data_IF_919933112983
#
_entry.id   IF_919933112983
#
_cell.length_a   1.000
_cell.length_b   1.000
_cell.length_c   1.000
_cell.angle_alpha   90.00
_cell.angle_beta   90.00
_cell.angle_gamma   90.00
#
_symmetry.space_group_name_H-M   'P 1'
#
loop_
_entity.id
_entity.type
_entity.pdbx_description
1 polymer ?
#
# COMPACT_ATOMS: atom_id res chain seq x y z
N UNK A 1 25.34 11.22 -53.51
CA UNK A 1 25.51 9.71 -52.74
C UNK A 1 26.63 9.74 -51.30
N UNK A 2 25.73 8.81 -50.34
CA UNK A 2 26.47 8.81 -48.68
C UNK A 2 25.45 9.35 -47.76
N UNK A 3 24.65 9.49 -47.41
CA UNK A 3 23.60 10.02 -46.10
C UNK A 3 23.98 9.20 -44.96
N UNK A 4 25.20 9.68 -44.20
CA UNK A 4 25.45 8.88 -42.62
C UNK A 4 23.99 8.96 -41.67
N UNK A 5 23.82 8.18 -41.13
CA UNK A 5 22.43 8.05 -40.34
C UNK A 5 23.10 7.96 -38.56
N UNK A 6 22.74 9.01 -37.63
CA UNK A 6 23.45 8.64 -36.62
C UNK A 6 22.61 8.27 -35.22
N UNK A 7 22.51 6.95 -34.96
CA UNK A 7 21.82 6.42 -33.92
C UNK A 7 21.92 6.93 -32.42
N UNK A 8 21.25 7.58 -32.02
CA UNK A 8 21.16 7.56 -30.36
C UNK A 8 20.53 6.79 -29.70
N UNK A 9 21.98 6.73 -28.57
CA UNK A 9 21.67 5.51 -27.42
C UNK A 9 21.29 6.33 -26.69
N UNK A 10 20.03 6.37 -25.57
CA UNK A 10 19.89 6.80 -24.55
C UNK A 10 20.16 5.74 -23.91
N UNK A 11 21.89 5.52 -23.05
CA UNK A 11 22.06 5.53 -22.00
C UNK A 11 21.77 6.55 -20.52
N UNK A 12 21.00 6.16 -19.87
CA UNK A 12 21.46 7.36 -18.34
C UNK A 12 21.02 6.37 -17.24
N UNK A 13 22.15 5.22 -17.16
CA UNK A 13 22.21 4.66 -15.46
C UNK A 13 22.84 6.26 -14.61
N UNK A 14 22.00 6.68 -13.61
CA UNK A 14 22.67 7.44 -13.14
C UNK A 14 23.30 6.93 -11.67
N UNK A 15 24.54 6.45 -12.03
CA UNK A 15 25.48 6.22 -10.74
C UNK A 15 24.99 6.86 -9.66
N UNK A 16 24.25 6.10 -8.32
CA UNK A 16 24.21 6.77 -7.49
C UNK A 16 25.73 6.55 -6.44
N UNK A 17 26.22 6.70 -6.64
CA UNK A 17 28.33 6.96 -6.23
C UNK A 17 28.48 8.41 -5.66
N UNK A 18 27.53 8.72 -4.25
CA UNK A 18 27.71 10.08 -3.49
C UNK A 18 28.96 9.16 -2.86
N UNK A 19 30.03 9.88 -2.67
CA UNK A 19 31.27 10.20 -1.38
C UNK A 19 30.38 11.22 -1.05
N UNK A 20 29.99 11.22 0.23
CA UNK A 20 29.83 11.93 1.51
C UNK A 20 29.71 11.00 2.41
N UNK A 21 30.65 10.84 3.45
CA UNK A 21 30.95 10.32 4.94
C UNK A 21 29.38 10.35 5.14
N UNK A 22 28.30 9.66 5.01
CA UNK A 22 27.87 9.55 6.19
C UNK A 22 27.58 8.09 6.81
N UNK A 23 27.67 8.31 8.17
CA UNK A 23 28.05 7.02 9.35
C UNK A 23 27.41 5.52 8.49
N UNK A 24 27.81 4.44 8.89
CA UNK A 24 27.80 2.93 8.10
C UNK A 24 25.88 3.11 8.77
N UNK A 25 25.48 3.08 7.71
CA UNK A 25 23.45 3.04 7.84
C UNK A 25 23.22 1.46 8.57
N UNK A 26 22.90 1.10 9.92
CA UNK A 26 22.48 -0.14 10.43
C UNK A 26 21.46 -0.58 9.53
N UNK A 27 21.12 -1.69 9.18
CA UNK A 27 20.66 -2.20 8.24
C UNK A 27 19.20 -2.37 9.47
N UNK A 28 19.43 -2.91 10.41
CA UNK A 28 18.22 -3.03 11.20
C UNK A 28 18.39 -1.22 12.34
N UNK A 29 16.99 -0.86 12.73
CA UNK A 29 17.00 0.48 12.91
C UNK A 29 16.06 0.49 14.25
N UNK A 30 16.26 0.84 15.42
CA UNK A 30 15.37 1.27 16.65
C UNK A 30 14.48 2.16 17.01
N UNK A 31 13.24 2.26 16.59
CA UNK A 31 12.12 3.43 17.05
C UNK A 31 11.31 2.94 17.94
N UNK A 32 11.13 3.82 18.95
CA UNK A 32 9.66 3.98 19.87
C UNK A 32 8.59 3.82 19.00
N UNK A 33 7.96 2.90 19.41
CA UNK A 33 6.09 3.11 19.43
C UNK A 33 5.95 4.00 20.60
N UNK A 34 5.69 5.03 20.49
CA UNK A 34 5.06 5.91 21.54
C UNK A 34 3.29 5.48 21.64
N UNK A 35 3.00 5.09 22.98
CA UNK A 35 1.81 4.85 23.47
C UNK A 35 1.03 6.16 23.81
N UNK A 36 2.14 7.31 24.07
CA UNK A 36 1.76 8.50 24.76
C UNK A 36 2.07 9.93 24.37
N UNK A 37 2.70 9.60 23.29
CA UNK A 37 3.35 11.32 22.09
C UNK A 37 3.06 10.60 20.82
N UNK A 38 2.38 11.80 20.31
CA UNK A 38 1.58 11.75 18.80
C UNK A 38 3.27 11.02 18.05
N UNK A 39 2.32 9.91 17.46
CA UNK A 39 3.53 9.21 16.41
C UNK A 39 3.90 10.75 15.47
N UNK A 40 3.53 11.88 15.48
CA UNK A 40 3.61 12.94 15.04
C UNK A 40 4.55 14.44 15.22
N UNK A 41 5.56 14.37 16.21
CA UNK A 41 6.53 14.81 16.43
C UNK A 41 7.99 14.81 15.31
N UNK A 42 8.24 16.34 14.49
CA UNK A 42 9.48 16.23 14.29
C UNK A 42 10.53 15.81 14.95
N UNK A 43 12.13 14.85 14.10
CA UNK A 43 13.07 14.58 14.95
C UNK A 43 13.58 15.42 15.77
N UNK A 44 13.93 15.63 17.04
CA UNK A 44 15.04 16.47 17.78
C UNK A 44 16.41 16.07 16.28
N UNK A 45 16.82 17.19 15.99
CA UNK A 45 17.84 17.45 15.08
C UNK A 45 19.35 16.60 15.53
N UNK A 46 20.06 15.43 14.91
CA UNK A 46 21.12 15.20 15.30
C UNK A 46 22.33 16.21 15.38
N UNK A 47 22.73 16.22 15.88
CA UNK A 47 23.35 17.83 16.09
C UNK A 47 24.64 17.41 14.76
N UNK A 48 24.57 17.89 13.92
CA UNK A 48 25.60 18.10 12.93
C UNK A 48 26.22 19.80 13.39
N UNK A 49 27.66 19.86 14.26
CA UNK A 49 28.76 20.92 14.42
C UNK A 49 28.25 21.70 12.76
N UNK A 50 28.74 22.43 13.01
CA UNK A 50 28.63 23.92 11.63
C UNK A 50 30.24 24.02 11.24
N UNK A 51 30.65 23.46 9.86
CA UNK A 51 32.22 23.99 9.57
C UNK A 51 31.10 24.70 8.35
N UNK A 52 31.26 26.41 8.34
CA UNK A 52 31.29 27.37 7.80
C UNK A 52 32.36 27.79 7.07
N UNK A 53 32.54 27.52 5.59
CA UNK A 53 33.57 28.36 5.23
C UNK A 53 33.05 28.79 3.68
N UNK A 54 33.05 30.45 3.57
CA UNK A 54 32.60 31.16 2.81
C UNK A 54 32.78 30.62 1.61
N UNK A 55 32.35 30.92 0.35
CA UNK A 55 32.70 31.61 -1.12
C UNK A 55 31.33 32.10 -1.77
N UNK A 56 31.03 33.14 -2.48
CA UNK A 56 30.06 33.06 -3.20
C UNK A 56 30.46 33.18 -4.79
N UNK A 57 29.17 32.18 -5.11
CA UNK A 57 29.31 32.85 -6.48
C UNK A 57 28.68 31.50 -7.18
N UNK A 58 27.49 31.53 -8.56
CA UNK A 58 26.44 30.36 -8.90
C UNK A 58 25.04 30.29 -7.92
N UNK A 59 24.27 31.52 -7.71
CA UNK A 59 22.78 30.49 -7.63
C UNK A 59 22.32 30.29 -8.71
N UNK A 60 22.35 29.02 -8.93
CA UNK A 60 21.42 28.06 -10.17
C UNK A 60 21.43 26.51 -9.75
N UNK A 61 20.87 25.91 -8.41
CA UNK A 61 20.64 24.18 -8.43
C UNK A 61 19.16 24.43 -7.60
N UNK A 62 18.77 23.66 -8.01
CA UNK A 62 17.43 22.67 -7.49
C UNK A 62 17.09 22.62 -5.74
N UNK A 63 15.80 22.53 -5.72
CA UNK A 63 15.83 22.73 -4.02
C UNK A 63 16.17 21.80 -3.58
N UNK A 64 16.56 21.41 -2.15
CA UNK A 64 17.81 20.66 -1.53
C UNK A 64 16.60 19.12 -1.51
N UNK A 65 17.90 18.03 -2.06
CA UNK A 65 17.32 16.89 -1.45
C UNK A 65 16.75 16.57 -0.48
N UNK A 66 16.53 17.17 0.97
CA UNK A 66 16.57 16.86 2.08
C UNK A 66 14.49 16.72 2.71
N UNK A 67 13.61 17.36 1.09
CA UNK A 67 11.88 16.70 1.54
C UNK A 67 12.28 15.32 1.04
N UNK A 68 13.04 14.97 0.08
CA UNK A 68 12.15 13.29 -0.30
C UNK A 68 12.72 12.71 0.64
N UNK A 69 13.30 12.31 1.44
CA UNK A 69 14.15 11.41 2.44
C UNK A 69 12.56 11.10 3.48
N UNK A 70 12.17 12.11 3.82
CA UNK A 70 11.03 12.59 4.85
C UNK A 70 9.63 11.89 4.75
N UNK A 71 9.25 11.68 3.65
CA UNK A 71 8.22 10.98 3.14
C UNK A 71 8.15 9.31 3.32
N UNK A 72 9.48 8.96 3.89
CA UNK A 72 9.41 7.43 3.81
C UNK A 72 8.75 6.72 5.37
N UNK A 73 8.50 7.62 6.41
CA UNK A 73 7.96 7.32 7.56
C UNK A 73 6.59 6.83 7.14
N UNK A 74 5.83 5.40 8.15
CA UNK A 74 4.88 4.87 8.06
C UNK A 74 3.69 6.01 8.98
N UNK A 75 2.93 6.46 8.14
CA UNK A 75 2.04 7.70 8.61
C UNK A 75 2.58 9.03 8.12
N UNK A 76 3.73 9.31 8.12
CA UNK A 76 4.50 10.55 7.68
C UNK A 76 3.37 11.50 7.44
N UNK A 77 3.18 12.40 7.84
CA UNK A 77 2.04 13.69 7.66
C UNK A 77 0.47 13.41 7.48
N UNK A 78 -0.11 12.53 7.84
CA UNK A 78 -1.34 12.23 7.92
C UNK A 78 -2.09 12.65 8.81
N UNK A 79 -1.85 12.90 10.02
CA UNK A 79 -2.59 13.89 11.06
C UNK A 79 -3.00 15.26 10.60
N UNK A 80 -4.49 15.08 10.55
CA UNK A 80 -4.89 16.93 10.29
C UNK A 80 -4.84 17.73 8.72
N UNK A 81 -4.79 16.66 7.84
CA UNK A 81 -4.49 16.98 6.25
C UNK A 81 -5.44 16.43 5.75
N UNK A 82 -6.25 17.26 4.93
CA UNK A 82 -7.16 17.05 4.15
C UNK A 82 -6.66 17.37 2.54
N UNK A 83 -5.56 16.28 2.50
CA UNK A 83 -5.07 16.41 0.83
C UNK A 83 -5.60 15.39 0.21
N UNK A 84 -6.61 14.88 0.26
CA UNK A 84 -7.89 14.02 -0.27
C UNK A 84 -9.06 14.41 -0.25
N UNK A 85 -9.74 14.39 -1.75
CA UNK A 85 -11.17 15.02 -1.70
C UNK A 85 -11.65 13.82 -2.34
N UNK A 86 -12.83 13.34 -2.25
CA UNK A 86 -13.57 12.47 -2.85
C UNK A 86 -14.95 12.83 -3.32
N UNK A 87 -15.49 12.36 -4.59
CA UNK A 87 -17.07 12.29 -4.79
C UNK A 87 -17.09 10.83 -4.81
N UNK A 88 -18.78 10.58 -4.08
CA UNK A 88 -18.95 9.38 -4.17
C UNK A 88 -20.58 9.81 -4.51
N UNK A 89 -21.12 8.42 -4.91
CA UNK A 89 -22.41 8.16 -5.30
C UNK A 89 -23.31 8.31 -4.30
N UNK A 90 -23.89 8.88 -4.36
CA UNK A 90 -25.17 9.26 -3.13
C UNK A 90 -26.45 8.25 -3.24
N UNK A 91 -26.55 7.67 -4.68
CA UNK A 91 -27.93 6.68 -4.76
C UNK A 91 -28.55 7.28 -5.67
N UNK A 92 -28.90 8.13 -5.89
CA UNK A 92 -29.81 9.19 -6.40
C UNK A 92 -30.47 8.75 -7.89
N UNK A 93 -29.46 8.03 -8.72
CA UNK A 93 -29.36 7.56 -9.94
C UNK A 93 -29.34 5.92 -9.61
N UNK A 94 -29.81 5.23 -8.54
CA UNK A 94 -29.68 3.98 -8.15
C UNK A 94 -28.57 2.99 -7.46
N UNK A 95 -29.15 2.42 -6.98
CA UNK A 95 -27.98 1.76 -5.22
C UNK A 95 -26.83 1.15 -5.92
N UNK A 96 -26.81 0.62 -7.22
CA UNK A 96 -25.40 -0.29 -7.49
C UNK A 96 -24.33 0.30 -7.14
N UNK A 97 -23.97 1.65 -7.33
CA UNK A 97 -22.78 2.07 -7.01
C UNK A 97 -22.79 3.05 -5.68
N UNK A 98 -24.11 2.91 -4.75
CA UNK A 98 -24.53 3.43 -3.39
C UNK A 98 -22.94 3.70 -2.92
N UNK A 99 -22.47 4.84 -2.18
CA UNK A 99 -21.43 4.64 -1.71
C UNK A 99 -20.00 4.43 -2.15
N UNK A 100 -19.89 3.95 -3.38
CA UNK A 100 -18.69 4.18 -3.71
C UNK A 100 -18.11 5.39 -4.67
N UNK A 101 -17.24 5.38 -4.53
CA UNK A 101 -16.39 6.62 -5.20
C UNK A 101 -16.12 6.73 -6.55
N UNK A 102 -16.54 8.08 -7.47
CA UNK A 102 -16.95 8.43 -8.47
C UNK A 102 -15.80 8.99 -9.33
N UNK A 103 -15.52 9.71 -8.21
CA UNK A 103 -13.57 10.59 -8.04
C UNK A 103 -12.76 10.62 -7.45
N UNK A 104 -11.17 10.34 -7.41
CA UNK A 104 -10.22 10.52 -6.15
C UNK A 104 -9.67 11.72 -6.73
N UNK A 105 -9.45 12.51 -6.12
CA UNK A 105 -8.96 13.65 -6.62
C UNK A 105 -9.04 14.37 -8.01
N UNK A 106 -10.40 13.77 -8.54
CA UNK A 106 -10.46 14.36 -9.88
C UNK A 106 -10.64 13.25 -11.15
N UNK A 107 -9.83 12.26 -10.54
CA UNK A 107 -9.40 11.37 -11.43
C UNK A 107 -10.19 10.26 -11.40
N UNK A 108 -11.59 9.48 -12.37
CA UNK A 108 -12.51 8.48 -12.34
C UNK A 108 -11.37 7.12 -12.36
N UNK A 109 -9.93 7.12 -12.33
CA UNK A 109 -9.30 5.78 -12.06
C UNK A 109 -7.98 6.28 -11.66
N UNK A 110 -7.31 5.11 -11.03
CA UNK A 110 -6.27 4.30 -10.22
C UNK A 110 -5.21 4.64 -11.38
N UNK A 111 -4.14 5.84 -11.14
CA UNK A 111 -2.93 6.19 -12.16
C UNK A 111 -1.77 5.06 -11.85
N UNK A 112 -2.04 4.44 -11.10
CA UNK A 112 -1.06 3.47 -10.75
C UNK A 112 -1.18 2.03 -11.72
N UNK A 113 -2.32 2.09 -12.12
CA UNK A 113 -2.56 0.62 -12.36
C UNK A 113 -2.95 1.02 -13.74
N UNK A 114 -2.48 0.51 -15.18
CA UNK A 114 -3.10 0.68 -16.48
C UNK A 114 -4.06 0.21 -17.13
N UNK A 115 -4.87 -1.17 -16.80
CA UNK A 115 -5.43 -1.67 -17.47
C UNK A 115 -6.99 -1.95 -15.97
N UNK A 116 -8.10 -2.15 -16.55
CA UNK A 116 -9.13 -2.83 -16.08
C UNK A 116 -8.60 -4.17 -15.85
N UNK A 117 -9.71 -5.00 -14.69
CA UNK A 117 -10.21 -4.31 -13.64
C UNK A 117 -9.64 -3.51 -12.80
N UNK A 118 -8.38 -3.32 -12.75
CA UNK A 118 -7.20 -2.76 -11.92
C UNK A 118 -6.95 -1.59 -11.35
N UNK A 119 -7.28 -0.70 -12.50
CA UNK A 119 -7.45 0.88 -12.22
C UNK A 119 -8.52 0.89 -11.94
N UNK A 120 -9.53 0.55 -11.43
CA UNK A 120 -11.39 0.90 -11.14
C UNK A 120 -10.71 1.62 -9.96
N UNK A 121 -11.47 2.51 -9.30
CA UNK A 121 -11.49 3.18 -7.94
C UNK A 121 -12.85 3.13 -7.67
N UNK A 122 -14.12 2.12 -8.22
CA UNK A 122 -15.14 1.81 -7.63
C UNK A 122 -15.58 1.12 -6.70
N UNK A 123 -15.12 1.72 -5.79
CA UNK A 123 -15.14 0.68 -4.42
C UNK A 123 -15.35 1.87 -3.31
N UNK A 124 -16.00 1.30 -2.10
CA UNK A 124 -16.29 2.08 -0.52
C UNK A 124 -15.54 2.04 -0.12
N UNK A 125 -15.08 3.52 0.49
CA UNK A 125 -14.55 3.96 1.54
C UNK A 125 -14.57 2.63 3.30
N UNK A 126 -15.42 2.56 3.43
CA UNK A 126 -16.03 1.23 3.74
C UNK A 126 -17.35 1.63 5.03
N UNK A 127 -17.60 2.99 4.88
CA UNK A 127 -18.73 3.37 5.29
C UNK A 127 -20.35 3.48 4.92
N UNK A 128 -20.45 3.00 3.63
CA UNK A 128 -21.65 2.69 2.97
C UNK A 128 -21.37 1.75 1.99
N UNK A 129 -22.13 0.94 1.33
CA UNK A 129 -22.09 -0.06 0.52
C UNK A 129 -23.60 -0.40 0.00
N UNK A 130 -23.32 -0.66 -1.44
CA UNK A 130 -24.61 -0.91 -2.15
C UNK A 130 -25.19 -1.83 -1.44
N UNK A 131 -26.54 -2.05 -1.20
CA UNK A 131 -27.37 -3.02 -0.65
C UNK A 131 -27.51 -4.14 -1.25
N UNK A 132 -27.36 -4.96 -0.70
CA UNK A 132 -27.52 -6.50 -1.67
C UNK A 132 -29.19 -6.70 -1.59
N UNK A 133 -29.89 -6.06 -0.50
CA UNK A 133 -31.76 -6.75 -0.87
C UNK A 133 -31.95 -5.70 -1.82
N UNK A 134 -31.34 -4.57 -2.72
CA UNK A 134 -31.99 -3.77 -3.52
C UNK A 134 -30.85 -4.52 -4.94
N UNK A 135 -29.33 -4.35 -4.83
CA UNK A 135 -28.62 -5.10 -5.87
C UNK A 135 -28.45 -6.28 -6.26
N UNK A 136 -28.56 -7.18 -5.19
CA UNK A 136 -28.62 -8.63 -5.44
C UNK A 136 -27.29 -8.93 -5.38
N UNK A 137 -26.40 -8.19 -5.45
CA UNK A 137 -24.58 -8.47 -5.04
C UNK A 137 -24.00 -8.99 -4.22
N UNK A 138 -23.45 -10.20 -4.39
CA UNK A 138 -23.00 -11.21 -3.47
C UNK A 138 -21.47 -10.63 -3.24
N UNK A 139 -20.76 -9.31 -4.11
CA UNK A 139 -19.46 -8.89 -3.84
C UNK A 139 -19.56 -7.45 -3.85
N UNK A 140 -18.66 -6.63 -2.59
CA UNK A 140 -18.70 -4.92 -2.75
C UNK A 140 -16.93 -4.89 -2.57
N UNK A 141 -16.53 -3.33 -3.03
CA UNK A 141 -15.53 -3.70 -2.99
C UNK A 141 -15.19 -2.68 -1.89
N UNK A 142 -13.97 -2.28 -1.19
CA UNK A 142 -13.53 -1.61 -0.35
C UNK A 142 -12.32 -0.94 -0.90
N UNK A 143 -12.28 0.21 -0.76
CA UNK A 143 -10.24 1.01 -1.44
C UNK A 143 -10.30 2.08 -0.05
N UNK A 144 -9.06 1.88 0.44
CA UNK A 144 -8.30 2.95 0.98
C UNK A 144 -7.02 3.52 0.35
N UNK A 145 -5.87 4.51 0.70
CA UNK A 145 -4.65 4.79 -0.22
C UNK A 145 -3.96 3.81 0.55
N UNK A 146 -4.19 3.22 1.38
CA UNK A 146 -2.38 2.45 1.83
C UNK A 146 -3.20 1.10 1.68
N UNK A 147 -3.89 0.82 0.49
CA UNK A 147 -4.29 -0.53 0.10
C UNK A 147 -4.11 -0.57 -1.37
N UNK A 148 -3.65 0.22 -2.03
CA UNK A 148 -3.44 0.84 -3.66
C UNK A 148 -4.05 -0.14 -4.14
N UNK A 149 -5.25 -0.88 -4.06
CA UNK A 149 -5.95 -1.23 -5.03
C UNK A 149 -7.64 -1.35 -4.66
N UNK A 150 -8.39 -1.65 -4.97
CA UNK A 150 -9.57 -1.62 -4.91
C UNK A 150 -9.82 -3.66 -4.46
N UNK A 151 -10.39 -3.93 -2.77
CA UNK A 151 -10.33 -4.93 -2.39
C UNK A 151 -11.73 -5.41 -2.77
N UNK A 152 -12.04 -6.65 -3.16
CA UNK A 152 -12.99 -7.30 -3.22
C UNK A 152 -13.95 -8.33 -1.85
N UNK A 153 -14.76 -8.06 -1.46
CA UNK A 153 -15.23 -8.45 -0.24
C UNK A 153 -16.92 -9.49 -0.64
N UNK A 154 -16.51 -10.46 -0.15
CA UNK A 154 -17.31 -11.41 -0.85
C UNK A 154 -18.61 -12.27 0.92
N UNK A 155 -19.87 -11.56 -0.03
CA UNK A 155 -20.59 -12.42 1.43
C UNK A 155 -20.59 -13.88 1.26
N UNK A 156 -20.83 -14.09 2.71
CA UNK A 156 -20.77 -15.08 3.18
C UNK A 156 -22.07 -15.98 3.61
N UNK A 157 -22.38 -15.35 4.64
CA UNK A 157 -23.74 -15.92 5.15
C UNK A 157 -24.71 -14.83 6.16
N UNK A 158 -25.83 -15.14 6.72
CA UNK A 158 -26.06 -13.59 7.24
C UNK A 158 -25.93 -14.05 8.83
N UNK A 159 -25.91 -12.98 9.55
CA UNK A 159 -25.18 -12.83 10.58
C UNK A 159 -26.22 -12.36 11.72
N UNK A 160 -25.92 -11.73 13.21
CA UNK A 160 -26.80 -10.67 14.19
C UNK A 160 -25.21 -10.54 14.32
N UNK A 161 -25.73 -8.64 14.96
CA UNK A 161 -25.12 -7.73 15.66
C UNK A 161 -26.09 -7.03 16.94
N UNK A 162 -26.14 -7.02 17.69
CA UNK A 162 -26.42 -7.04 18.96
C UNK A 162 -28.33 -6.62 18.45
N UNK A 163 -28.67 -7.88 18.30
CA UNK A 163 -30.16 -7.62 17.66
C UNK A 163 -30.67 -7.14 16.16
N UNK A 164 -29.57 -6.87 15.52
CA UNK A 164 -29.49 -6.07 14.31
C UNK A 164 -29.01 -7.42 13.07
N UNK A 165 -29.90 -8.05 12.15
CA UNK A 165 -29.49 -8.25 10.54
C UNK A 165 -28.63 -7.90 10.10
N UNK A 166 -27.30 -8.83 9.73
CA UNK A 166 -26.45 -8.46 9.07
C UNK A 166 -26.25 -9.55 8.30
N UNK A 167 -25.64 -9.34 6.92
CA UNK A 167 -24.47 -9.96 6.18
C UNK A 167 -23.38 -10.23 6.19
N UNK A 168 -22.25 -11.32 6.59
CA UNK A 168 -21.15 -11.42 6.76
C UNK A 168 -20.51 -11.44 5.64
N UNK A 169 -19.36 -10.57 5.35
CA UNK A 169 -18.60 -10.06 4.07
C UNK A 169 -17.22 -10.80 4.39
N UNK A 170 -15.85 -11.48 3.93
CA UNK A 170 -14.83 -11.50 4.20
C UNK A 170 -14.29 -11.03 2.83
N UNK A 171 -13.07 -11.09 3.09
CA UNK A 171 -11.88 -10.32 1.96
C UNK A 171 -12.03 -11.68 1.05
N UNK A 172 -12.36 -11.86 -0.32
CA UNK A 172 -11.24 -12.90 -1.08
C UNK A 172 -10.24 -13.90 -1.15
N UNK A 173 -10.80 -14.81 -1.42
CA UNK A 173 -9.35 -15.60 -0.80
C UNK A 173 -8.17 -15.38 -2.13
N UNK A 174 -8.81 -15.24 -3.50
CA UNK A 174 -8.04 -14.86 -4.15
C UNK A 174 -7.61 -13.40 -4.28
N UNK A 175 -8.36 -12.33 -3.29
CA UNK A 175 -7.85 -11.13 -3.27
C UNK A 175 -6.14 -10.67 -3.58
N UNK A 176 -5.72 -11.62 -3.23
CA UNK A 176 -3.87 -11.31 -3.25
C UNK A 176 -3.48 -12.79 -3.94
N UNK A 177 -2.78 -12.42 -4.77
CA UNK A 177 -2.57 -13.58 -5.52
C UNK A 177 -2.72 -14.96 -5.05
N UNK A 178 -2.52 -16.04 -5.99
CA UNK A 178 -1.66 -16.16 -7.39
C UNK A 178 -2.70 -14.93 -8.64
N UNK A 179 -1.48 -14.61 -10.03
CA UNK A 179 -2.52 -13.99 -10.77
C UNK A 179 -3.43 -14.79 -11.28
N UNK A 180 -4.74 -13.75 -11.38
CA UNK A 180 -6.00 -14.56 -12.22
C UNK A 180 -6.65 -13.58 -13.23
N UNK A 181 -7.58 -13.49 -13.70
CA UNK A 181 -8.37 -12.71 -14.61
C UNK A 181 -8.84 -11.60 -14.31
N UNK A 182 -9.08 -11.55 -12.75
CA UNK A 182 -9.46 -10.12 -12.65
C UNK A 182 -8.40 -9.36 -11.29
N UNK A 183 -6.61 -10.04 -11.31
CA UNK A 183 -5.84 -9.71 -10.50
C UNK A 183 -4.74 -9.37 -11.37
N UNK A 184 -4.72 -9.92 -12.10
CA UNK A 184 -3.32 -10.28 -13.43
C UNK A 184 -3.04 -8.83 -13.85
N UNK A 185 -3.48 -7.87 -13.80
CA UNK A 185 -3.52 -6.35 -14.16
C UNK A 185 -2.05 -6.14 -13.13
N UNK A 186 -2.40 -6.47 -11.76
CA UNK A 186 -1.35 -5.80 -10.85
C UNK A 186 -0.24 -6.32 -10.75
N UNK A 187 0.26 -7.26 -11.47
CA UNK A 187 1.63 -7.67 -11.56
C UNK A 187 2.56 -6.97 -12.54
N UNK A 188 3.75 -7.08 -12.43
CA UNK A 188 4.59 -6.36 -13.42
C UNK A 188 5.57 -7.13 -13.54
N UNK A 189 5.91 -7.25 -14.61
CA UNK A 189 7.65 -8.84 -15.03
C UNK A 189 8.95 -8.35 -14.20
N UNK A 190 9.01 -6.86 -13.17
CA UNK A 190 10.15 -6.88 -12.58
C UNK A 190 9.80 -7.18 -11.09
N UNK A 191 8.30 -7.80 -10.57
CA UNK A 191 8.11 -7.93 -9.06
C UNK A 191 8.02 -9.20 -8.83
N UNK A 192 8.50 -10.20 -8.09
CA UNK A 192 8.45 -11.03 -7.31
C UNK A 192 7.32 -11.47 -6.91
N UNK A 193 6.59 -12.65 -7.17
CA UNK A 193 4.90 -12.95 -7.38
C UNK A 193 5.09 -14.11 -5.78
N UNK A 194 4.22 -13.69 -4.81
CA UNK A 194 4.53 -14.35 -4.23
C UNK A 194 2.51 -14.80 -3.58
N UNK A 195 2.11 -15.79 -3.89
CA UNK A 195 0.87 -15.93 -3.30
C UNK A 195 0.50 -15.96 -2.02
N UNK A 196 -0.81 -14.76 -1.60
CA UNK A 196 -1.42 -14.16 -0.74
C UNK A 196 -0.76 -13.02 -0.38
N UNK A 197 0.29 -12.44 -1.18
CA UNK A 197 0.71 -10.99 -0.93
C UNK A 197 0.41 -9.89 -2.66
N UNK A 198 0.75 -8.84 -2.36
CA UNK A 198 0.44 -7.86 -3.46
C UNK A 198 1.72 -7.10 -3.44
N UNK A 199 2.21 -6.42 -4.47
CA UNK A 199 3.21 -5.18 -4.86
C UNK A 199 2.43 -4.01 -4.26
N UNK A 200 2.81 -3.49 -3.55
CA UNK A 200 2.60 -1.80 -3.65
C UNK A 200 2.97 -1.01 -3.62
N UNK A 201 4.29 -1.00 -4.65
CA UNK A 201 5.12 -0.03 -4.42
C UNK A 201 4.85 0.69 -5.49
N UNK A 202 4.27 1.00 -6.70
CA UNK A 202 3.53 1.32 -7.21
C UNK A 202 2.75 3.16 -6.52
N UNK A 203 2.40 2.74 -5.80
CA UNK A 203 2.21 3.63 -4.31
C UNK A 203 2.89 4.09 -3.55
N UNK A 204 3.93 3.58 -3.16
CA UNK A 204 5.12 3.84 -2.09
C UNK A 204 6.14 4.31 -3.54
N UNK A 205 6.17 4.93 -3.74
CA UNK A 205 7.23 6.07 -4.49
C UNK A 205 8.42 5.07 -5.58
N UNK A 206 8.38 3.95 -5.22
CA UNK A 206 8.78 2.73 -5.81
C UNK A 206 9.74 2.03 -4.89
N UNK A 207 9.35 1.92 -3.92
CA UNK A 207 9.90 1.38 -2.39
C UNK A 207 9.55 -0.60 -2.33
N UNK A 208 9.94 -1.38 -2.22
CA UNK A 208 9.90 -2.82 -2.65
C UNK A 208 8.70 -3.74 -1.77
N UNK A 209 7.75 -2.91 -1.15
CA UNK A 209 6.61 -2.88 -0.26
C UNK A 209 5.11 -4.05 -0.88
N UNK A 210 5.02 -5.02 0.52
CA UNK A 210 4.10 -5.51 -0.11
C UNK A 210 3.46 -5.58 1.01
N UNK A 211 1.78 -5.55 0.67
CA UNK A 211 0.70 -6.29 1.58
C UNK A 211 0.28 -7.48 1.91
N UNK A 212 -0.69 -8.34 3.07
CA UNK A 212 -0.73 -9.29 2.89
C UNK A 212 -1.51 -9.16 4.29
N UNK A 213 -2.26 -10.71 4.24
CA UNK A 213 -3.13 -10.32 5.52
C UNK A 213 -1.82 -10.98 7.03
N UNK A 214 -2.56 -10.42 8.08
CA UNK A 214 -1.39 -10.82 8.88
C UNK A 214 -1.22 -11.96 9.37
N UNK A 215 0.52 -11.94 9.46
CA UNK A 215 0.81 -13.58 9.78
C UNK A 215 1.14 -14.65 8.50
N UNK A 216 0.52 -13.44 7.68
CA UNK A 216 0.89 -14.72 6.38
C UNK A 216 -0.51 -15.21 6.07
N UNK A 217 -1.72 -14.96 6.82
CA UNK A 217 -2.94 -15.60 6.47
C UNK A 217 -3.36 -16.12 5.11
N UNK A 218 -3.24 -17.07 4.88
CA UNK A 218 -3.83 -17.20 3.42
C UNK A 218 -2.88 -16.79 2.24
N UNK A 219 -2.04 -16.94 2.71
CA UNK A 219 -0.81 -16.41 2.16
C UNK A 219 0.38 -18.53 1.75
N UNK A 220 1.34 -17.81 0.92
CA UNK A 220 2.49 -19.36 0.95
C UNK A 220 2.99 -19.96 2.06
N UNK A 221 2.86 -21.36 2.22
CA UNK A 221 3.46 -21.67 3.70
C UNK A 221 5.25 -21.32 3.47
N UNK A 222 5.78 -21.09 2.74
CA UNK A 222 6.87 -20.77 2.81
C UNK A 222 7.26 -19.48 3.35
N UNK A 223 6.31 -18.44 3.46
CA UNK A 223 6.85 -17.25 4.07
C UNK A 223 7.06 -16.99 5.83
N UNK A 224 6.18 -18.68 5.97
CA UNK A 224 5.89 -18.83 7.62
C UNK A 224 7.55 -19.20 8.14
N UNK A 225 8.18 -20.45 6.73
CA UNK A 225 9.47 -20.71 7.61
C UNK A 225 10.76 -19.59 7.60
N UNK A 226 10.62 -18.43 6.76
CA UNK A 226 11.49 -17.18 6.23
C UNK A 226 11.14 -16.44 7.89
N UNK A 227 10.57 -16.33 8.78
CA UNK A 227 10.32 -15.89 10.00
C UNK A 227 9.64 -16.38 11.12
N UNK A 228 10.81 -16.33 12.16
CA UNK A 228 10.18 -17.52 13.61
C UNK A 228 9.01 -16.35 14.07
N UNK A 229 8.13 -16.74 14.72
CA UNK A 229 6.94 -16.01 15.65
C UNK A 229 5.92 -15.76 14.99
N UNK A 230 5.64 -16.37 13.62
CA UNK A 230 4.45 -16.25 12.77
C UNK A 230 3.41 -17.18 12.92
N UNK A 231 2.43 -16.88 13.29
CA UNK A 231 1.25 -17.62 13.69
C UNK A 231 -0.40 -17.19 13.01
N UNK A 232 -0.42 -17.33 11.89
CA UNK A 232 -1.63 -16.96 11.00
C UNK A 232 -3.17 -18.02 11.92
N UNK A 233 -4.14 -17.12 12.17
CA UNK A 233 -5.35 -17.92 12.94
C UNK A 233 -6.25 -16.94 12.49
N UNK A 234 -7.52 -17.45 11.66
CA UNK A 234 -8.50 -17.11 10.91
C UNK A 234 -8.75 -15.84 11.62
N UNK A 235 -9.75 -16.19 13.28
CA UNK A 235 -10.51 -15.28 14.01
C UNK A 235 -9.52 -13.89 14.28
N UNK A 236 -8.36 -13.92 14.35
CA UNK A 236 -7.75 -12.35 14.12
C UNK A 236 -6.92 -12.35 13.56
N UNK A 237 -6.92 -12.98 12.18
CA UNK A 237 -6.42 -11.97 11.07
C UNK A 237 -6.71 -11.91 9.59
N UNK A 238 -8.22 -12.40 9.99
CA UNK A 238 -9.03 -12.35 8.89
C UNK A 238 -9.83 -10.69 9.19
N UNK A 239 -9.82 -9.86 7.27
CA UNK A 239 -10.64 -8.80 7.86
C UNK A 239 -11.84 -9.28 7.25
N UNK A 240 -12.94 -8.53 8.14
CA UNK A 240 -14.16 -9.04 7.98
C UNK A 240 -15.54 -7.53 7.72
N UNK A 241 -16.41 -7.81 7.37
CA UNK A 241 -17.48 -6.49 7.49
C UNK A 241 -18.71 -7.65 7.94
N UNK A 242 -19.69 -6.66 8.45
CA UNK A 242 -21.19 -6.98 8.92
C UNK A 242 -21.69 -5.89 8.58
N UNK A 243 -22.70 -6.00 7.22
CA UNK A 243 -22.92 -5.12 6.55
C UNK A 243 -24.58 -5.63 6.25
N UNK A 244 -25.12 -4.51 6.87
CA UNK A 244 -26.91 -4.18 6.61
C UNK A 244 -27.64 -4.54 5.83
N UNK A 245 -28.41 -5.33 5.16
CA UNK A 245 -28.86 -5.73 3.45
C UNK A 245 -29.58 -4.56 2.99
N UNK A 246 -30.20 -3.89 3.91
CA UNK A 246 -31.53 -2.74 3.45
C UNK A 246 -30.89 -1.45 3.16
N UNK A 247 -29.62 -1.64 3.80
CA UNK A 247 -29.39 0.20 4.25
C UNK A 247 -28.36 0.18 3.76
N UNK A 248 -26.88 -0.98 3.21
CA UNK A 248 -25.53 -0.93 3.46
C UNK A 248 -24.66 -0.57 3.58
N UNK A 249 -25.30 -0.06 5.03
CA UNK A 249 -24.15 0.36 6.40
C UNK A 249 -23.86 -0.85 6.81
N UNK A 250 -22.24 -0.88 7.63
CA UNK A 250 -21.83 -1.70 8.13
C UNK A 250 -21.91 -1.56 9.73
N UNK A 251 -22.00 -2.49 10.16
CA UNK A 251 -22.64 -2.53 11.79
C UNK A 251 -21.60 -2.62 12.76
N UNK A 252 -20.49 -3.29 11.73
CA UNK A 252 -19.20 -4.05 12.24
C UNK A 252 -18.07 -3.96 11.32
N UNK A 253 -16.90 -3.37 11.35
CA UNK A 253 -16.26 -3.63 10.55
C UNK A 253 -14.84 -3.81 11.11
N UNK A 254 -13.66 -4.91 10.57
CA UNK A 254 -12.22 -4.95 10.74
C UNK A 254 -11.78 -4.91 9.71
N UNK A 255 -10.85 -4.12 9.58
CA UNK A 255 -9.72 -4.28 8.08
C UNK A 255 -8.31 -4.78 8.82
N UNK A 256 -7.56 -5.94 8.47
CA UNK A 256 -6.43 -5.98 8.95
C UNK A 256 -5.56 -6.55 7.71
N UNK A 257 -4.17 -5.92 7.88
CA UNK A 257 -3.65 -5.49 6.84
C UNK A 257 -1.94 -6.13 7.35
N UNK A 258 -1.07 -6.61 6.96
CA UNK A 258 0.21 -6.71 6.82
C UNK A 258 1.06 -5.57 5.77
N UNK A 259 1.94 -5.18 6.46
CA UNK A 259 2.93 -4.71 5.95
C UNK A 259 4.57 -5.27 6.07
N UNK A 260 4.53 -5.47 4.75
CA UNK A 260 6.05 -6.11 4.56
C UNK A 260 6.71 -5.69 3.38
N UNK A 261 8.19 -5.80 3.85
CA UNK A 261 9.57 -5.57 3.19
C UNK A 261 9.75 -6.59 2.51
N UNK A 262 10.58 -6.51 0.94
CA UNK A 262 10.98 -7.60 0.15
C UNK A 262 12.55 -7.23 0.51
N UNK A 263 12.99 -7.81 0.84
CA UNK A 263 14.39 -7.60 1.54
C UNK A 263 15.53 -8.70 0.42
N UNK A 264 16.41 -8.13 -0.06
CA UNK A 264 17.23 -9.18 -0.91
C UNK A 264 18.36 -8.76 -0.51
N UNK A 265 19.23 -9.73 -1.41
CA UNK A 265 20.61 -9.69 -1.08
C UNK A 265 21.16 -8.80 -2.82
N UNK A 266 22.24 -7.75 -2.35
CA UNK A 266 22.63 -6.82 -3.05
C UNK A 266 24.33 -6.74 -3.04
N UNK A 267 24.81 -7.18 -4.34
CA UNK A 267 26.40 -7.30 -3.88
C UNK A 267 27.32 -6.10 -3.72
N UNK A 268 26.54 -5.26 -4.59
CA UNK A 268 27.08 -3.73 -4.37
C UNK A 268 26.58 -2.89 -3.10
N UNK A 269 25.85 -3.02 -2.55
CA UNK A 269 25.12 -2.61 -0.97
C UNK A 269 25.88 -2.93 0.25
N UNK A 270 26.91 -2.51 0.88
CA UNK A 270 27.66 -3.18 2.29
C UNK A 270 26.48 -3.87 3.41
N UNK A 271 25.89 -3.20 3.45
CA UNK A 271 24.63 -3.47 4.48
C UNK A 271 23.76 -4.53 4.34
N UNK A 272 23.40 -5.15 2.77
CA UNK A 272 22.43 -6.05 2.54
C UNK A 272 23.52 -7.58 1.90
N UNK A 273 24.58 -6.73 1.57
CA UNK A 273 25.55 -8.15 0.95
C UNK A 273 25.37 -9.08 1.22
N UNK A 274 25.12 -9.62 2.56
CA UNK A 274 25.25 -11.03 3.21
C UNK A 274 23.61 -11.29 3.40
N UNK A 275 22.50 -10.63 3.09
CA UNK A 275 21.74 -10.88 3.52
C UNK A 275 21.20 -12.15 2.72
N UNK A 276 20.19 -12.60 2.87
CA UNK A 276 19.09 -13.72 2.40
C UNK A 276 18.14 -13.04 1.64
N UNK A 277 17.56 -13.52 0.75
CA UNK A 277 15.95 -12.87 -0.15
C UNK A 277 14.87 -13.27 1.16
N UNK A 278 14.26 -12.52 1.65
CA UNK A 278 13.06 -12.70 1.69
C UNK A 278 11.75 -12.18 1.89
N UNK A 279 11.04 -12.37 2.37
CA UNK A 279 9.82 -11.15 2.99
C UNK A 279 9.78 -10.66 4.42
N UNK A 280 10.27 -9.67 4.51
CA UNK A 280 10.06 -9.38 5.94
C UNK A 280 8.58 -8.43 6.95
N UNK A 281 7.76 -9.01 7.44
CA UNK A 281 6.74 -8.39 7.94
C UNK A 281 7.14 -7.24 9.23
N UNK A 282 6.79 -6.16 8.97
CA UNK A 282 7.06 -5.23 9.74
C UNK A 282 5.72 -4.91 10.70
N UNK A 283 4.68 -4.71 10.37
CA UNK A 283 3.51 -4.41 11.50
C UNK A 283 2.67 -5.01 10.85
N UNK A 284 1.20 -5.42 11.61
CA UNK A 284 0.30 -5.59 10.84
C UNK A 284 -1.13 -5.12 12.30
#
# INVERSE_FOLDING_TARGET
FNSFSFHFSKNRFKLLNFKHFQPPAHTYTQYPSKKSTPLFQTPKQQPTTPLSLFSPSLSFLSPPAKKKIWNHLLHFQRNGTLTEYATMHTGHTGMEKFGYFDKLNGLDHMPQWEKEPCSSIEASEGSFFPPREVTNSDVVYIYDKDLCRSLPLVYRHPVEKDGIGADLYTLAEDAYGPPNENNSCYDHPDYKKYQGLQNISPCQYGAPVYISNPHFFQSDPQLLDAVEGLKPEKDIHQTFFKIQPKLGVPLEGQVRVQLNLLVEESSNVMATKHFRNFVFPIMW
#
